data_IF_330711707285
#
_entry.id   IF_330711707285
#
_cell.length_a   1.000
_cell.length_b   1.000
_cell.length_c   1.000
_cell.angle_alpha   90.00
_cell.angle_beta   90.00
_cell.angle_gamma   90.00
#
_symmetry.space_group_name_H-M   'P 1'
#
loop_
_entity.id
_entity.type
_entity.pdbx_description
1 polymer ?
#
# COMPACT_ATOMS: atom_id res chain seq x y z
N UNK A 1 -10.09 -15.02 16.55
CA UNK A 1 -10.67 -14.96 15.76
C UNK A 1 -11.84 -14.18 15.81
N UNK A 2 -11.02 -12.52 15.45
CA UNK A 2 -11.67 -11.12 14.99
C UNK A 2 -11.30 -10.94 13.74
N UNK A 3 -11.96 -11.74 12.66
CA UNK A 3 -11.38 -10.40 11.37
C UNK A 3 -11.28 -9.29 11.37
N UNK A 4 -10.65 -8.77 11.29
CA UNK A 4 -10.51 -7.33 10.73
C UNK A 4 -10.29 -7.49 9.20
N UNK A 5 -11.59 -7.90 8.64
CA UNK A 5 -11.57 -8.29 7.35
C UNK A 5 -12.11 -7.32 6.98
N UNK A 6 -12.19 -7.54 5.06
CA UNK A 6 -13.59 -6.84 4.48
C UNK A 6 -15.18 -7.23 5.14
N UNK A 7 -15.81 -7.93 5.42
CA UNK A 7 -16.58 -8.27 5.78
C UNK A 7 -17.20 -7.87 6.86
N UNK A 8 -16.29 -8.19 7.97
CA UNK A 8 -16.54 -7.00 9.38
C UNK A 8 -16.76 -5.70 9.54
N UNK A 9 -15.94 -4.87 8.17
CA UNK A 9 -16.00 -3.67 8.08
C UNK A 9 -17.63 -3.03 7.58
N UNK A 10 -18.01 -3.58 6.52
CA UNK A 10 -19.51 -3.96 5.92
C UNK A 10 -20.39 -4.25 6.94
N UNK A 11 -20.23 -5.03 8.49
CA UNK A 11 -20.82 -5.24 9.00
C UNK A 11 -21.08 -4.53 10.10
N UNK A 12 -20.33 -3.68 10.71
CA UNK A 12 -19.74 -2.53 11.53
C UNK A 12 -20.19 -0.89 10.42
N UNK A 13 -20.60 -1.25 9.01
CA UNK A 13 -21.26 -0.17 8.38
C UNK A 13 -22.60 -0.45 8.77
N UNK A 14 -23.05 -1.42 8.83
CA UNK A 14 -24.69 -1.89 9.11
C UNK A 14 -25.12 -1.21 10.03
N UNK A 15 -24.54 -1.56 11.10
CA UNK A 15 -24.68 -1.81 12.75
C UNK A 15 -24.89 0.21 12.53
N UNK A 16 -24.19 0.57 12.15
CA UNK A 16 -23.76 2.30 12.24
C UNK A 16 -24.69 3.27 11.51
N UNK A 17 -25.09 2.40 10.36
CA UNK A 17 -26.28 2.95 9.52
C UNK A 17 -27.60 2.65 10.54
N UNK A 18 -28.18 1.64 11.74
CA UNK A 18 -29.17 1.51 12.27
C UNK A 18 -28.93 1.99 13.03
N UNK A 19 -27.96 2.87 13.42
CA UNK A 19 -28.05 3.24 15.51
C UNK A 19 -27.76 4.59 15.05
N UNK A 20 -27.03 4.80 13.95
CA UNK A 20 -26.78 6.95 13.89
C UNK A 20 -27.75 7.17 12.51
N UNK A 21 -28.36 6.24 11.92
CA UNK A 21 -29.07 6.43 10.62
C UNK A 21 -28.31 6.92 9.52
N UNK A 22 -28.97 6.23 8.23
CA UNK A 22 -28.35 6.46 7.20
C UNK A 22 -28.26 7.98 6.99
N UNK A 23 -29.24 9.11 7.20
CA UNK A 23 -29.00 10.33 6.93
C UNK A 23 -28.18 11.29 7.82
N UNK A 24 -27.88 10.53 8.72
CA UNK A 24 -27.07 11.62 10.01
C UNK A 24 -25.70 11.47 9.67
N UNK A 25 -25.63 9.65 9.46
CA UNK A 25 -23.84 9.83 8.86
C UNK A 25 -23.35 10.30 7.89
N UNK A 26 -23.80 10.84 6.68
CA UNK A 26 -23.01 11.39 5.38
C UNK A 26 -22.72 13.00 6.50
N UNK A 27 -23.51 13.75 7.00
CA UNK A 27 -23.19 14.59 7.44
C UNK A 27 -22.43 14.94 8.67
N UNK A 28 -21.86 13.73 9.61
CA UNK A 28 -21.29 13.34 10.47
C UNK A 28 -19.63 13.76 10.05
N UNK A 29 -19.85 12.41 8.90
CA UNK A 29 -18.79 12.71 8.47
C UNK A 29 -18.28 13.77 7.73
N UNK A 30 -18.98 14.63 7.53
CA UNK A 30 -18.66 16.06 6.68
C UNK A 30 -18.23 16.93 7.49
N UNK A 31 -18.96 16.86 9.00
CA UNK A 31 -18.07 17.74 9.98
C UNK A 31 -16.88 17.24 10.39
N UNK A 32 -16.93 15.96 10.35
CA UNK A 32 -15.39 15.53 10.97
C UNK A 32 -14.36 15.55 10.09
N UNK A 33 -14.54 15.22 8.49
CA UNK A 33 -13.60 15.60 7.35
C UNK A 33 -13.63 17.12 7.89
N UNK A 34 -13.97 18.18 7.24
CA UNK A 34 -13.71 19.12 7.33
C UNK A 34 -13.09 19.47 8.84
N UNK A 35 -13.14 19.16 10.01
CA UNK A 35 -12.22 19.35 11.08
C UNK A 35 -10.77 18.62 11.08
N UNK A 36 -10.78 17.24 10.53
CA UNK A 36 -10.04 16.65 10.12
C UNK A 36 -8.62 17.61 9.20
N UNK A 37 -9.85 17.98 8.57
CA UNK A 37 -9.18 18.87 7.13
C UNK A 37 -8.39 20.05 7.73
N UNK A 38 -9.33 20.61 8.35
CA UNK A 38 -8.04 22.31 9.09
C UNK A 38 -7.20 21.51 9.76
N UNK A 39 -7.38 20.81 10.70
CA UNK A 39 -6.24 20.24 11.47
C UNK A 39 -5.24 19.84 10.68
N UNK A 40 -5.02 19.04 10.07
CA UNK A 40 -4.12 18.66 8.69
C UNK A 40 -3.54 19.97 8.15
N UNK A 41 -4.35 20.89 7.64
CA UNK A 41 -3.69 22.06 7.05
C UNK A 41 -2.65 22.96 7.82
N UNK A 42 -3.59 23.22 9.36
CA UNK A 42 -2.57 23.40 10.47
C UNK A 42 -1.24 23.03 10.81
N UNK A 43 -1.47 21.36 10.79
CA UNK A 43 -0.42 20.43 10.70
C UNK A 43 0.73 20.78 10.48
N UNK A 44 0.77 21.00 8.71
CA UNK A 44 1.26 21.24 7.65
C UNK A 44 1.89 22.37 7.42
N UNK A 45 1.03 23.72 8.38
CA UNK A 45 2.00 24.50 8.45
C UNK A 45 2.85 24.95 9.30
N UNK A 46 2.52 24.37 10.58
CA UNK A 46 3.35 24.12 11.98
C UNK A 46 4.48 22.81 11.41
N UNK A 47 4.53 22.14 10.52
CA UNK A 47 5.43 21.00 10.20
C UNK A 47 6.44 22.43 9.55
N UNK A 48 5.90 23.09 8.18
CA UNK A 48 6.68 24.13 7.99
C UNK A 48 7.12 25.20 8.90
N UNK A 49 6.45 25.56 9.23
CA UNK A 49 7.62 26.98 10.19
C UNK A 49 8.47 25.79 11.37
N UNK A 50 8.38 24.70 11.78
CA UNK A 50 9.14 24.24 12.43
C UNK A 50 10.35 23.61 11.81
N UNK A 51 10.15 23.39 10.48
CA UNK A 51 11.41 22.76 9.62
C UNK A 51 12.20 23.71 9.63
N UNK A 52 11.89 25.33 9.23
CA UNK A 52 12.38 26.53 9.12
C UNK A 52 13.10 27.04 10.37
N UNK A 53 12.80 26.57 11.37
CA UNK A 53 12.98 27.36 12.66
C UNK A 53 13.95 26.25 13.42
N UNK A 54 14.14 24.88 12.57
CA UNK A 54 15.00 23.34 13.12
C UNK A 54 16.19 23.70 12.85
N UNK A 55 16.17 24.21 11.26
CA UNK A 55 17.32 24.47 10.20
C UNK A 55 17.63 25.68 11.38
N UNK A 56 17.07 26.70 11.47
CA UNK A 56 17.83 28.18 12.61
C UNK A 56 18.41 27.74 13.90
N UNK A 57 17.47 27.59 14.80
CA UNK A 57 17.86 26.88 16.09
C UNK A 57 18.44 25.42 16.50
N UNK A 58 18.95 24.79 15.75
CA UNK A 58 19.67 23.34 16.10
C UNK A 58 18.97 22.40 16.36
N UNK A 59 17.26 23.11 15.95
CA UNK A 59 16.63 21.67 17.08
C UNK A 59 16.64 19.82 16.05
N UNK A 60 17.38 19.96 14.94
CA UNK A 60 17.61 18.90 14.59
C UNK A 60 18.11 17.39 14.65
N UNK A 61 18.61 17.81 15.78
CA UNK A 61 18.58 16.11 16.94
C UNK A 61 17.12 15.96 17.92
N UNK A 62 16.85 17.03 18.01
CA UNK A 62 15.46 16.78 18.70
C UNK A 62 14.19 15.66 17.56
N UNK A 63 14.51 16.40 16.38
CA UNK A 63 13.80 16.24 15.49
C UNK A 63 14.06 14.70 14.71
N UNK A 64 15.38 14.51 15.01
CA UNK A 64 16.39 12.93 14.87
C UNK A 64 15.81 12.25 15.57
N UNK A 65 15.98 11.94 17.34
CA UNK A 65 15.29 11.60 18.32
C UNK A 65 13.98 11.32 18.07
N UNK A 66 13.27 12.25 18.06
CA UNK A 66 11.57 11.62 17.69
C UNK A 66 11.36 10.82 16.68
N UNK A 67 11.59 10.99 15.49
CA UNK A 67 11.76 10.11 14.00
C UNK A 67 12.44 8.91 14.54
N UNK A 68 13.45 8.65 15.32
CA UNK A 68 13.82 7.35 15.54
C UNK A 68 13.15 6.40 17.17
N UNK A 69 12.35 7.60 17.19
CA UNK A 69 11.00 6.77 18.15
C UNK A 69 9.93 6.32 17.50
N UNK A 70 9.56 7.38 16.57
CA UNK A 70 8.69 7.33 15.83
C UNK A 70 8.73 5.93 14.79
N UNK A 71 10.07 5.63 14.67
CA UNK A 71 10.33 4.44 13.87
C UNK A 71 11.01 3.29 14.55
N UNK A 72 10.07 2.46 15.95
CA UNK A 72 11.20 1.41 16.37
C UNK A 72 11.37 0.72 15.79
N UNK A 73 11.42 -0.13 14.55
CA UNK A 73 11.57 -1.28 13.64
C UNK A 73 12.88 -0.64 13.21
N UNK A 74 13.05 0.52 12.87
CA UNK A 74 14.34 1.13 11.94
C UNK A 74 15.59 1.37 12.81
N UNK A 75 15.06 1.80 14.00
CA UNK A 75 15.92 1.79 15.15
C UNK A 75 16.54 0.61 15.74
N UNK A 76 15.43 -0.06 16.02
CA UNK A 76 16.38 -1.73 16.43
C UNK A 76 16.91 -2.25 15.42
N UNK A 77 16.88 -2.09 13.82
CA UNK A 77 17.94 -2.67 13.10
C UNK A 77 19.34 -1.84 12.81
N UNK A 78 18.95 -0.16 13.23
CA UNK A 78 20.24 0.27 13.43
C UNK A 78 20.97 0.07 14.67
N UNK A 79 20.65 -0.23 15.59
CA UNK A 79 21.19 -0.65 17.15
C UNK A 79 21.70 -1.90 16.55
N UNK A 80 20.88 -2.82 15.77
CA UNK A 80 21.54 -4.34 15.40
C UNK A 80 22.90 -4.34 14.55
N UNK A 81 22.68 -3.15 13.78
CA UNK A 81 24.09 -3.18 12.64
C UNK A 81 24.84 -2.22 13.07
N UNK A 82 25.07 -1.66 14.23
CA UNK A 82 25.61 -0.98 14.57
C UNK A 82 26.32 -1.75 16.09
N UNK A 83 25.48 -2.71 16.98
CA UNK A 83 25.64 -3.49 17.38
C UNK A 83 26.99 -5.04 16.75
N UNK A 84 26.26 -5.26 15.79
CA UNK A 84 27.12 -6.01 14.68
C UNK A 84 28.40 -5.74 13.89
N UNK A 85 28.23 -4.46 13.89
CA UNK A 85 29.76 -3.64 13.23
C UNK A 85 29.05 -3.53 11.69
N UNK A 86 28.27 -3.38 11.21
CA UNK A 86 28.00 -3.30 9.83
C UNK A 86 27.35 -2.43 9.63
N UNK A 87 28.22 -1.25 9.57
CA UNK A 87 28.40 0.25 9.72
C UNK A 87 29.55 0.34 7.98
N UNK A 88 30.00 -0.78 7.93
CA UNK A 88 31.04 -0.87 6.34
C UNK A 88 29.73 -1.92 5.66
N UNK A 89 29.33 -1.79 5.03
CA UNK A 89 29.08 -2.73 3.94
C UNK A 89 30.01 -2.74 3.05
N UNK A 90 30.56 -4.39 3.29
CA UNK A 90 31.79 -5.00 2.76
C UNK A 90 31.35 -4.39 1.20
N UNK A 91 32.60 -4.09 0.03
CA UNK A 91 32.45 -3.54 -1.07
C UNK A 91 31.15 -5.22 -1.43
N UNK A 92 30.12 -4.80 -2.18
CA UNK A 92 29.46 -6.06 -2.75
C UNK A 92 30.16 -6.90 -3.33
N UNK A 93 30.78 -8.35 -2.43
CA UNK A 93 31.77 -8.97 -3.11
C UNK A 93 30.65 -9.54 -4.50
N UNK A 94 31.29 -9.33 -5.45
CA UNK A 94 31.25 -10.00 -6.81
C UNK A 94 30.17 -10.95 -7.10
N UNK A 95 28.86 -11.01 -7.07
CA UNK A 95 27.94 -12.10 -6.74
C UNK A 95 29.11 -13.09 -7.42
N UNK A 96 29.12 -14.30 -6.70
CA UNK A 96 29.81 -15.64 -7.49
C UNK A 96 28.72 -15.90 -8.08
N UNK A 97 30.09 -17.02 -8.97
CA UNK A 97 29.45 -17.38 -10.54
C UNK A 97 28.10 -17.98 -10.37
N UNK A 98 28.06 -19.16 -9.10
CA UNK A 98 26.63 -19.76 -9.02
C UNK A 98 25.58 -18.72 -8.53
N UNK A 99 25.69 -17.69 -7.94
CA UNK A 99 24.34 -16.67 -7.40
C UNK A 99 24.01 -15.95 -8.81
N UNK A 100 25.11 -15.82 -10.04
CA UNK A 100 24.28 -15.28 -10.88
C UNK A 100 23.94 -16.05 -12.19
N UNK A 101 24.52 -17.23 -11.86
CA UNK A 101 23.62 -18.26 -12.52
C UNK A 101 22.40 -18.42 -11.95
N UNK A 102 22.57 -18.55 -10.91
CA UNK A 102 20.96 -18.83 -10.22
C UNK A 102 19.67 -17.66 -10.57
N UNK A 103 20.03 -16.64 -10.56
CA UNK A 103 19.43 -15.39 -11.13
C UNK A 103 18.88 -15.29 -12.11
N UNK A 104 20.24 -15.89 -13.31
CA UNK A 104 19.70 -15.78 -14.85
C UNK A 104 18.94 -16.94 -15.23
N UNK A 105 18.98 -18.16 -14.25
CA UNK A 105 18.09 -19.19 -14.30
C UNK A 105 16.65 -19.00 -13.77
N UNK A 106 16.36 -17.68 -12.92
CA UNK A 106 15.24 -17.40 -12.47
C UNK A 106 14.49 -16.05 -13.34
N UNK A 107 14.98 -15.14 -13.74
CA UNK A 107 14.93 -14.81 -15.10
C UNK A 107 13.99 -15.44 -16.29
N UNK A 108 15.07 -16.26 -16.63
CA UNK A 108 14.61 -16.80 -17.47
C UNK A 108 13.24 -17.77 -17.57
N UNK A 109 13.38 -18.62 -16.60
CA UNK A 109 12.34 -19.02 -15.95
C UNK A 109 10.90 -18.20 -16.03
N UNK A 110 11.21 -16.65 -15.04
CA UNK A 110 10.12 -15.93 -15.00
C UNK A 110 9.88 -15.29 -16.35
N UNK A 111 10.77 -14.92 -17.15
CA UNK A 111 10.34 -14.37 -18.80
C UNK A 111 9.76 -15.62 -19.25
N UNK A 112 10.21 -16.81 -19.54
CA UNK A 112 9.31 -17.90 -20.25
C UNK A 112 7.90 -18.25 -19.62
N UNK A 113 7.50 -18.09 -17.74
CA UNK A 113 6.25 -17.71 -17.59
C UNK A 113 5.41 -16.75 -17.97
N UNK A 114 6.21 -15.86 -17.81
CA UNK A 114 5.59 -14.23 -18.69
C UNK A 114 5.05 -14.68 -19.89
N UNK A 115 5.72 -14.96 -20.84
CA UNK A 115 5.38 -15.34 -22.33
C UNK A 115 4.19 -16.31 -22.08
N UNK A 116 4.48 -17.45 -21.65
CA UNK A 116 3.48 -18.36 -21.50
C UNK A 116 2.20 -17.89 -21.16
N UNK A 117 1.90 -16.95 -20.32
CA UNK A 117 0.68 -16.67 -19.55
C UNK A 117 0.10 -15.52 -20.43
N UNK A 118 1.07 -14.68 -21.07
CA UNK A 118 0.71 -13.45 -21.91
C UNK A 118 0.01 -14.47 -23.43
N UNK A 119 0.86 -15.81 -23.92
CA UNK A 119 0.12 -16.20 -24.52
C UNK A 119 -1.26 -16.72 -24.60
N UNK A 120 -1.34 -17.23 -23.32
CA UNK A 120 -2.98 -17.95 -22.96
C UNK A 120 -3.92 -17.23 -22.56
N UNK A 121 -3.37 -15.91 -22.22
CA UNK A 121 -4.41 -14.98 -21.88
C UNK A 121 -4.58 -14.17 -23.26
N UNK A 122 -3.91 -13.86 -24.91
CA UNK A 122 -3.82 -13.88 -26.56
C UNK A 122 -4.89 -14.76 -26.48
N UNK A 123 -4.50 -16.26 -26.57
CA UNK A 123 -6.09 -17.48 -27.08
C UNK A 123 -6.98 -17.54 -26.21
N UNK A 124 -7.13 -16.67 -24.82
CA UNK A 124 -7.99 -16.38 -24.50
C UNK A 124 -9.12 -15.49 -24.70
N UNK A 125 -8.18 -14.21 -25.34
CA UNK A 125 -8.80 -13.35 -26.24
C UNK A 125 -9.16 -13.10 -27.14
N UNK A 126 -8.46 -14.34 -28.04
CA UNK A 126 -8.69 -14.76 -29.45
C UNK A 126 -10.15 -15.61 -29.90
N UNK A 127 -10.30 -16.46 -28.53
CA UNK A 127 -11.43 -17.24 -29.23
C UNK A 127 -13.01 -15.98 -29.04
N UNK A 128 -13.70 -16.26 -30.01
CA UNK A 128 -14.70 -14.90 -30.70
C UNK A 128 -15.93 -14.79 -29.40
N UNK A 129 -15.63 -14.23 -29.44
CA UNK A 129 -17.79 -13.79 -28.92
C UNK A 129 -18.59 -14.93 -29.69
N UNK A 130 -18.69 -16.01 -29.41
CA UNK A 130 -20.30 -16.69 -29.54
C UNK A 130 -21.17 -16.03 -28.97
N UNK A 131 -21.20 -14.64 -29.28
CA UNK A 131 -22.62 -13.96 -28.98
C UNK A 131 -23.57 -14.49 -30.25
N UNK A 132 -24.85 -14.94 -30.46
CA UNK A 132 -26.06 -14.20 -30.55
C UNK A 132 -26.96 -14.00 -30.27
N UNK A 133 -27.19 -12.31 -30.11
CA UNK A 133 -28.24 -12.04 -29.72
C UNK A 133 -29.43 -12.25 -31.17
N UNK A 134 -30.55 -12.39 -29.94
CA UNK A 134 -32.11 -12.22 -30.12
C UNK A 134 -32.65 -13.10 -31.48
N UNK A 135 -33.63 -13.42 -30.80
CA UNK A 135 -35.48 -13.60 -31.84
C UNK A 135 -35.56 -14.34 -33.30
N UNK A 136 -37.12 -14.91 -33.19
CA UNK A 136 -38.37 -13.89 -33.07
C UNK A 136 -38.95 -14.89 -32.54
N UNK A 137 -40.48 -14.39 -31.95
CA UNK A 137 -41.59 -14.46 -31.90
C UNK A 137 -42.56 -15.61 -33.19
N UNK A 138 -43.66 -16.20 -32.54
CA UNK A 138 -44.44 -16.84 -33.56
C UNK A 138 -45.38 -17.42 -32.42
N UNK A 139 -46.56 -16.97 -32.32
CA UNK A 139 -47.86 -16.78 -32.44
C UNK A 139 -48.80 -18.14 -31.91
N UNK A 140 -49.50 -18.21 -31.12
CA UNK A 140 -50.80 -18.76 -31.52
C UNK A 140 -50.75 -20.77 -31.11
N UNK A 141 -51.42 -20.94 -29.42
CA UNK A 141 -52.98 -21.35 -29.29
C UNK A 141 -53.23 -21.75 -28.54
#
# INVERSE_FOLDING_TARGET
>A
MFGLGWSEMVLVGIVALIVIGPKDLPGMFRTLGQFTGKARGMAREFSRAMESAADEAGIGEIQKTVRAAANPQKFGVDKIKEATGMTQAPEKPALSPERQAIKEKMSDAMGKAATERQAREAEAEAAPEAKPTETPESDSK
#
